data_IF_971903145425
#
_entry.id   IF_971903145425
#
_cell.length_a   1.000
_cell.length_b   1.000
_cell.length_c   1.000
_cell.angle_alpha   90.00
_cell.angle_beta   90.00
_cell.angle_gamma   90.00
#
_symmetry.space_group_name_H-M   'P 1'
#
loop_
_entity.id
_entity.type
_entity.pdbx_description
1 polymer ?
#
# COMPACT_ATOMS: atom_id res chain seq x y z
N UNK A 1 17.45 -4.22 -7.97
CA UNK A 1 16.97 -3.20 -8.44
C UNK A 1 17.34 -3.60 -10.18
N UNK A 2 16.38 -3.75 -11.44
CA UNK A 2 16.51 -3.92 -12.43
C UNK A 2 16.70 -3.05 -13.43
N UNK A 3 17.81 -2.65 -14.37
CA UNK A 3 17.33 -1.72 -15.40
C UNK A 3 17.08 -1.87 -16.51
N UNK A 4 16.54 -1.35 -17.38
CA UNK A 4 16.18 -1.50 -18.73
C UNK A 4 16.16 -0.40 -19.68
N UNK A 5 16.77 -0.69 -21.02
CA UNK A 5 16.54 0.44 -21.87
C UNK A 5 15.74 0.77 -22.25
N UNK A 6 15.06 1.71 -22.89
CA UNK A 6 13.90 2.14 -23.94
C UNK A 6 13.79 0.65 -24.77
N UNK A 7 14.56 0.42 -25.40
CA UNK A 7 14.29 -0.29 -26.58
C UNK A 7 14.46 -1.73 -26.14
N UNK A 8 14.76 -2.20 -25.32
CA UNK A 8 14.35 -3.66 -24.07
C UNK A 8 13.03 -3.22 -23.88
N UNK A 9 12.82 -2.71 -22.95
CA UNK A 9 11.34 -2.24 -22.71
C UNK A 9 10.57 -2.48 -23.47
N UNK A 10 10.74 -1.49 -24.43
CA UNK A 10 9.66 -2.11 -25.97
C UNK A 10 9.62 -3.16 -26.87
N UNK A 11 11.05 -3.71 -26.84
CA UNK A 11 10.41 -5.22 -27.27
C UNK A 11 10.05 -6.49 -26.42
N UNK A 12 10.24 -6.52 -25.39
CA UNK A 12 9.35 -7.34 -24.42
C UNK A 12 8.89 -6.67 -22.88
N UNK A 13 7.39 -5.90 -23.31
CA UNK A 13 6.95 -5.50 -22.42
C UNK A 13 6.37 -6.04 -21.31
N UNK A 14 6.01 -7.12 -21.66
CA UNK A 14 5.57 -8.51 -20.55
C UNK A 14 6.48 -8.95 -19.71
N UNK A 15 7.88 -9.20 -20.33
CA UNK A 15 8.91 -9.82 -19.33
C UNK A 15 9.51 -8.60 -18.07
N UNK A 16 9.24 -6.95 -18.46
CA UNK A 16 9.20 -5.81 -17.99
C UNK A 16 8.31 -5.79 -17.16
N UNK A 17 7.06 -6.18 -17.19
CA UNK A 17 5.99 -5.99 -16.01
C UNK A 17 6.00 -7.24 -14.82
N UNK A 18 6.39 -8.63 -15.52
CA UNK A 18 6.16 -9.25 -14.38
C UNK A 18 7.98 -9.28 -13.67
N UNK A 19 8.88 -8.51 -14.01
CA UNK A 19 9.59 -8.14 -13.22
C UNK A 19 9.31 -6.75 -12.11
N UNK A 20 8.46 -6.04 -12.89
CA UNK A 20 8.15 -5.15 -11.83
C UNK A 20 7.06 -5.61 -11.08
N UNK A 21 6.47 -6.78 -11.00
CA UNK A 21 5.70 -7.42 -9.89
C UNK A 21 6.84 -7.78 -8.43
N UNK A 22 8.12 -7.93 -8.77
CA UNK A 22 9.02 -8.47 -8.00
C UNK A 22 9.57 -7.44 -7.24
N UNK A 23 10.06 -6.19 -7.68
CA UNK A 23 10.56 -4.68 -7.82
C UNK A 23 10.63 -4.14 -9.16
N UNK A 24 11.04 -2.67 -8.12
CA UNK A 24 10.58 -1.87 -9.58
C UNK A 24 11.90 -1.57 -10.34
N UNK A 25 11.10 -1.41 -11.56
CA UNK A 25 12.36 -1.37 -12.95
C UNK A 25 12.73 0.10 -13.50
N UNK A 26 13.66 0.36 -13.20
CA UNK A 26 14.23 1.61 -14.16
C UNK A 26 14.31 1.41 -15.86
N UNK A 27 13.37 2.38 -16.45
CA UNK A 27 13.88 2.75 -17.90
C UNK A 27 14.83 3.82 -18.11
N UNK A 28 15.63 3.09 -19.08
CA UNK A 28 16.90 4.30 -19.20
C UNK A 28 16.94 4.71 -20.83
N UNK A 29 17.20 5.83 -21.45
CA UNK A 29 16.98 6.70 -22.82
C UNK A 29 18.83 7.04 -22.70
N UNK A 30 19.44 6.77 -23.66
CA UNK A 30 20.68 7.39 -24.44
C UNK A 30 21.54 6.67 -22.47
N UNK A 31 21.35 5.61 -21.51
CA UNK A 31 22.00 5.57 -20.67
C UNK A 31 21.61 6.01 -19.34
N UNK A 32 20.29 7.40 -19.82
CA UNK A 32 20.10 8.26 -18.43
C UNK A 32 18.83 7.38 -17.77
N UNK A 33 18.53 7.49 -16.30
CA UNK A 33 17.40 6.80 -16.17
C UNK A 33 16.00 8.40 -16.08
N UNK A 34 15.39 7.51 -16.68
CA UNK A 34 13.97 8.04 -17.24
C UNK A 34 12.85 8.44 -16.65
N UNK A 35 12.44 6.54 -16.86
CA UNK A 35 11.10 6.63 -15.77
C UNK A 35 11.11 5.06 -14.80
N UNK A 36 10.37 5.06 -14.09
CA UNK A 36 10.04 3.78 -13.39
C UNK A 36 8.55 2.84 -13.98
N UNK A 37 8.92 1.73 -14.00
CA UNK A 37 8.14 0.60 -13.83
C UNK A 37 8.02 -0.47 -12.44
N UNK A 38 6.63 -0.19 -12.03
CA UNK A 38 6.14 -0.62 -11.03
C UNK A 38 4.68 -1.03 -10.97
N UNK A 39 4.50 -2.01 -9.52
CA UNK A 39 3.07 -2.78 -9.52
C UNK A 39 2.45 -1.27 -9.43
N UNK A 40 0.81 -0.89 -9.21
CA UNK A 40 0.02 -0.43 -8.91
C UNK A 40 -0.12 -0.43 -6.73
N UNK A 41 -0.24 -1.50 -7.27
CA UNK A 41 0.17 -1.63 -5.80
C UNK A 41 1.62 -0.85 -4.73
N UNK A 42 2.43 -1.09 -5.13
CA UNK A 42 3.45 -0.54 -4.76
C UNK A 42 3.70 0.76 -4.88
N UNK A 43 3.15 1.46 -6.05
CA UNK A 43 3.21 2.73 -6.61
C UNK A 43 1.97 3.38 -5.39
N UNK A 44 0.68 2.96 -4.62
CA UNK A 44 -0.07 3.07 -3.48
C UNK A 44 0.71 3.30 -2.17
N UNK A 45 1.46 2.43 -2.01
CA UNK A 45 2.06 2.09 -1.06
C UNK A 45 3.05 3.24 -0.91
N UNK A 46 3.94 3.52 -1.42
CA UNK A 46 4.53 4.97 -1.76
C UNK A 46 3.53 6.47 -1.90
N UNK A 47 2.80 6.60 -2.59
CA UNK A 47 2.10 7.86 -2.68
C UNK A 47 0.88 7.67 -1.35
N UNK A 48 0.99 6.93 -0.60
CA UNK A 48 -0.03 6.88 0.74
C UNK A 48 -1.64 6.62 0.22
N UNK A 49 -1.51 6.36 -0.97
CA UNK A 49 -2.99 5.89 -1.69
C UNK A 49 -3.19 4.45 -0.87
N UNK A 50 -2.77 4.40 0.50
CA UNK A 50 -3.10 3.32 0.78
C UNK A 50 -4.98 3.51 1.72
N UNK A 51 -5.32 2.11 1.66
CA UNK A 51 -6.86 2.34 1.65
C UNK A 51 -6.59 2.79 3.64
N UNK A 52 -8.02 4.01 3.45
CA UNK A 52 -7.73 4.87 4.50
C UNK A 52 -8.05 3.83 5.97
N UNK A 53 -7.98 4.73 7.05
CA UNK A 53 -8.18 3.51 8.32
C UNK A 53 -9.69 3.73 8.26
N UNK A 54 -10.42 4.95 7.63
CA UNK A 54 -11.89 4.54 7.58
C UNK A 54 -12.48 3.77 7.04
N UNK A 55 -11.89 3.05 5.39
CA UNK A 55 -11.87 2.01 4.94
C UNK A 55 -11.92 0.47 5.55
N UNK A 56 -11.02 0.50 6.11
CA UNK A 56 -9.81 -0.59 7.00
C UNK A 56 -10.97 -0.74 8.07
N UNK A 57 -11.48 -0.20 8.65
CA UNK A 57 -12.24 -0.26 10.20
C UNK A 57 -13.55 -0.20 9.67
N UNK A 58 -14.09 -0.09 8.61
CA UNK A 58 -15.57 -0.08 7.70
C UNK A 58 -15.96 -1.39 8.18
N UNK A 59 -16.67 -1.69 8.87
CA UNK A 59 -17.70 -2.98 9.22
C UNK A 59 -18.65 -3.00 7.55
N UNK A 60 -19.25 -3.83 7.03
CA UNK A 60 -19.42 -3.77 5.75
C UNK A 60 -21.25 -3.48 6.42
N UNK A 61 -21.38 -4.41 7.78
CA UNK A 61 -22.89 -4.23 7.90
C UNK A 61 -22.58 -4.18 9.39
N UNK A 62 -23.51 -3.46 9.89
CA UNK A 62 -23.77 -3.22 11.22
C UNK A 62 -23.86 -4.43 12.43
N UNK A 63 -22.82 -4.35 13.21
CA UNK A 63 -22.78 -5.00 14.08
C UNK A 63 -24.21 -5.01 14.89
N UNK A 64 -24.91 -5.28 15.22
CA UNK A 64 -26.22 -5.16 16.59
C UNK A 64 -25.21 -6.01 17.56
N UNK A 65 -24.77 -5.06 18.82
CA UNK A 65 -24.45 -4.86 20.13
C UNK A 65 -25.54 -5.06 20.81
N UNK A 66 -25.40 -5.89 21.71
CA UNK A 66 -26.58 -6.27 22.89
C UNK A 66 -26.12 -5.21 24.03
N UNK A 67 -26.75 -4.44 24.60
CA UNK A 67 -26.57 -3.51 25.66
C UNK A 67 -25.70 -4.35 27.06
N UNK A 68 -26.04 -5.60 26.77
CA UNK A 68 -25.57 -7.01 27.69
C UNK A 68 -24.14 -6.48 27.50
N UNK A 69 -23.81 -6.37 26.39
CA UNK A 69 -22.16 -7.08 25.44
C UNK A 69 -21.10 -5.70 26.09
N UNK A 70 -22.10 -4.50 26.27
CA UNK A 70 -21.23 -2.92 26.73
C UNK A 70 -21.20 -3.40 27.71
N UNK A 71 -20.63 -4.01 28.31
CA UNK A 71 -19.41 -3.63 29.61
C UNK A 71 -19.34 -2.03 30.42
N UNK A 72 -19.62 -1.52 31.34
CA UNK A 72 -19.07 -0.48 31.90
C UNK A 72 -18.33 -0.85 32.71
N UNK A 73 -17.43 -1.70 33.02
CA UNK A 73 -16.32 -2.27 33.74
C UNK A 73 -15.07 -2.38 33.43
N UNK A 74 -14.25 -0.93 33.52
CA UNK A 74 -13.29 -0.74 33.79
C UNK A 74 -12.54 -0.02 32.86
N UNK A 75 -13.23 -0.40 31.40
CA UNK A 75 -12.43 0.44 30.22
C UNK A 75 -11.95 1.34 29.91
N UNK A 76 -12.04 2.20 31.08
CA UNK A 76 -11.77 3.85 30.95
C UNK A 76 -11.22 4.32 31.81
N UNK A 77 -10.94 3.46 33.06
CA UNK A 77 -9.95 3.46 34.26
C UNK A 77 -8.52 3.50 33.95
N UNK A 78 -8.25 3.92 33.00
CA UNK A 78 -6.79 4.10 32.84
C UNK A 78 -6.01 5.66 32.60
N UNK A 79 -6.70 6.53 33.29
CA UNK A 79 -5.95 8.09 34.29
C UNK A 79 -4.81 7.28 34.41
N UNK A 80 -3.62 7.22 34.03
CA UNK A 80 -2.47 7.75 35.11
C UNK A 80 -2.09 8.99 35.03
N UNK A 81 -2.38 9.29 36.35
CA UNK A 81 -2.30 10.70 36.67
C UNK A 81 -1.12 10.79 36.48
N UNK A 82 -0.61 11.93 35.42
CA UNK A 82 0.58 12.42 35.18
C UNK A 82 0.70 13.43 36.37
N UNK A 83 1.65 13.19 37.25
CA UNK A 83 2.49 13.88 38.38
C UNK A 83 3.83 14.74 37.57
#
# INVERSE_FOLDING_TARGET
MKLLSSRDFNRDVSHAKRAAQVEPVLITDRGQPTHVLMSIAEYRRLTGEGESILELLAMPEPVALEAADASADGAWDHRESLD
#
